data_IF_756681103803
#
_entry.id   IF_756681103803
#
_cell.length_a   1.000
_cell.length_b   1.000
_cell.length_c   1.000
_cell.angle_alpha   90.00
_cell.angle_beta   90.00
_cell.angle_gamma   90.00
#
_symmetry.space_group_name_H-M   'P 1'
#
loop_
_entity.id
_entity.type
_entity.pdbx_description
1 polymer ?
#
# COMPACT_ATOMS: atom_id res chain seq x y z
N UNK A 1 -62.28 6.34 9.14
CA UNK A 1 -60.90 5.17 9.61
C UNK A 1 -59.80 5.33 8.28
N UNK A 2 -60.36 5.88 6.68
CA UNK A 2 -59.52 5.32 5.80
C UNK A 2 -58.20 6.53 5.76
N UNK A 3 -59.13 7.56 5.74
CA UNK A 3 -57.32 9.20 5.91
C UNK A 3 -56.66 8.92 7.12
N UNK A 4 -56.81 8.21 8.40
CA UNK A 4 -55.95 7.66 9.48
C UNK A 4 -55.20 6.41 8.87
N UNK A 5 -55.59 5.66 8.30
CA UNK A 5 -54.55 4.30 7.61
C UNK A 5 -53.67 4.99 6.46
N UNK A 6 -54.49 5.83 5.83
CA UNK A 6 -53.30 6.14 4.69
C UNK A 6 -52.05 7.20 5.20
N UNK A 7 -52.65 8.28 6.10
CA UNK A 7 -51.48 8.58 7.51
C UNK A 7 -50.32 7.82 7.98
N UNK A 8 -50.85 6.75 8.80
CA UNK A 8 -49.74 6.06 8.98
C UNK A 8 -49.05 4.92 8.09
N UNK A 9 -49.72 4.49 6.68
CA UNK A 9 -48.80 4.01 6.08
C UNK A 9 -47.97 4.96 5.30
N UNK A 10 -48.24 6.43 4.92
CA UNK A 10 -47.12 7.68 4.68
C UNK A 10 -46.10 7.63 5.19
N UNK A 11 -46.51 8.06 7.02
CA UNK A 11 -45.52 7.60 8.08
C UNK A 11 -44.47 6.81 8.09
N UNK A 12 -44.75 5.58 7.87
CA UNK A 12 -44.18 4.24 7.80
C UNK A 12 -42.97 4.50 6.72
N UNK A 13 -43.91 4.36 5.13
CA UNK A 13 -43.31 4.51 4.18
C UNK A 13 -41.81 5.39 4.07
N UNK A 14 -42.01 6.54 4.40
CA UNK A 14 -41.26 7.61 5.35
C UNK A 14 -39.95 7.29 6.27
N UNK A 15 -40.55 6.44 6.99
CA UNK A 15 -39.50 6.17 8.01
C UNK A 15 -38.36 4.96 7.73
N UNK A 16 -39.58 4.27 6.97
CA UNK A 16 -38.98 2.88 5.75
C UNK A 16 -37.65 3.41 4.72
N UNK A 17 -37.93 4.45 4.32
CA UNK A 17 -37.09 5.27 3.40
C UNK A 17 -35.95 5.63 4.10
N UNK A 18 -36.11 6.62 5.01
CA UNK A 18 -34.74 6.86 5.74
C UNK A 18 -34.02 5.81 6.17
N UNK A 19 -34.45 4.84 7.13
CA UNK A 19 -33.97 3.60 7.11
C UNK A 19 -33.18 3.07 6.01
N UNK A 20 -33.53 2.98 4.66
CA UNK A 20 -32.40 2.58 3.65
C UNK A 20 -32.07 3.67 3.29
N UNK A 21 -32.12 4.47 3.88
CA UNK A 21 -31.16 5.73 2.88
C UNK A 21 -29.91 5.96 3.95
N UNK A 22 -29.96 5.44 5.08
CA UNK A 22 -28.91 5.86 6.11
C UNK A 22 -27.78 4.45 6.10
N UNK A 23 -28.96 3.41 5.98
CA UNK A 23 -28.08 2.53 5.51
C UNK A 23 -27.00 2.51 4.36
N UNK A 24 -27.49 2.87 3.40
CA UNK A 24 -26.75 3.05 2.39
C UNK A 24 -25.66 3.97 2.02
N UNK A 25 -26.24 4.94 3.12
CA UNK A 25 -25.11 6.00 3.58
C UNK A 25 -23.85 5.39 4.28
N UNK A 26 -24.19 4.65 5.18
CA UNK A 26 -23.12 3.83 6.09
C UNK A 26 -22.24 2.95 5.32
N UNK A 27 -23.09 2.27 4.36
CA UNK A 27 -22.58 1.25 3.36
C UNK A 27 -21.47 2.00 2.57
N UNK A 28 -21.95 2.94 2.39
CA UNK A 28 -20.71 3.57 0.98
C UNK A 28 -20.06 4.44 1.95
N UNK A 29 -20.35 4.77 3.12
CA UNK A 29 -18.97 5.49 4.10
C UNK A 29 -18.06 4.14 4.18
N UNK A 30 -18.59 2.95 4.79
CA UNK A 30 -17.56 1.40 4.84
C UNK A 30 -16.66 1.19 4.18
N UNK A 31 -17.91 0.81 2.17
CA UNK A 31 -16.71 0.57 1.51
C UNK A 31 -15.57 1.51 1.18
N UNK A 32 -16.28 2.42 1.06
CA UNK A 32 -15.22 3.82 0.75
C UNK A 32 -13.67 4.55 2.08
N UNK A 33 -14.34 3.64 3.20
CA UNK A 33 -13.23 4.02 3.95
C UNK A 33 -12.45 2.71 3.98
N UNK A 34 -13.22 1.48 3.79
CA UNK A 34 -12.21 0.09 3.57
C UNK A 34 -11.17 -0.10 2.45
N UNK A 35 -11.66 0.71 1.45
CA UNK A 35 -11.29 0.85 0.05
C UNK A 35 -9.92 1.76 -0.35
N UNK A 36 -10.36 3.14 0.60
CA UNK A 36 -9.13 3.89 0.81
C UNK A 36 -7.76 3.31 1.43
N UNK A 37 -8.66 2.85 2.36
CA UNK A 37 -7.26 1.45 3.21
C UNK A 37 -6.72 0.47 2.46
N UNK A 38 -7.31 -0.33 1.36
CA UNK A 38 -6.87 -1.44 0.57
C UNK A 38 -6.32 -0.77 -1.06
N UNK A 39 -7.08 0.16 -1.50
CA UNK A 39 -6.64 0.45 -2.76
C UNK A 39 -4.79 1.35 -2.94
N UNK A 40 -4.07 0.17 -3.05
CA UNK A 40 -3.03 1.16 -3.52
C UNK A 40 -2.27 2.28 -3.50
N UNK A 41 -2.80 3.56 -2.76
CA UNK A 41 -2.64 4.79 -2.32
C UNK A 41 -1.77 4.85 -1.15
N UNK A 42 -1.66 3.90 -0.45
CA UNK A 42 -0.76 3.78 0.94
C UNK A 42 0.81 4.43 0.35
N UNK A 43 1.60 5.22 0.67
CA UNK A 43 3.16 5.67 0.52
C UNK A 43 4.15 4.28 1.34
N UNK A 44 4.64 3.86 0.41
CA UNK A 44 5.80 2.99 0.31
C UNK A 44 6.88 4.00 0.91
N UNK A 45 8.08 3.81 1.69
CA UNK A 45 9.27 4.46 1.35
C UNK A 45 10.49 3.47 1.24
N UNK A 46 11.27 3.61 0.00
CA UNK A 46 11.88 2.92 -0.58
C UNK A 46 13.06 3.33 -0.49
N UNK A 47 14.25 2.64 -0.42
CA UNK A 47 16.10 3.30 -0.72
C UNK A 47 16.45 2.57 -1.73
N UNK A 48 17.57 2.67 -2.36
CA UNK A 48 18.26 1.93 -3.49
C UNK A 48 19.15 0.99 -3.05
N UNK A 49 19.99 1.62 -1.94
CA UNK A 49 20.71 0.88 -1.11
C UNK A 49 20.21 0.90 0.73
N UNK A 50 20.53 0.16 1.41
CA UNK A 50 20.27 0.30 2.64
C UNK A 50 20.57 1.23 3.49
N UNK A 51 21.75 1.96 3.13
CA UNK A 51 22.72 3.24 3.50
C UNK A 51 22.29 4.04 3.04
N UNK A 52 21.49 4.47 2.12
CA UNK A 52 21.62 5.54 1.10
C UNK A 52 20.74 6.85 2.00
N UNK A 53 21.43 8.07 1.87
CA UNK A 53 20.75 9.03 2.71
C UNK A 53 19.56 9.54 2.01
N UNK A 54 19.09 8.99 1.06
CA UNK A 54 18.08 9.06 -0.16
C UNK A 54 16.26 8.58 0.38
N UNK A 55 15.83 9.12 0.64
CA UNK A 55 14.55 8.01 0.79
C UNK A 55 13.45 8.07 -0.32
N UNK A 56 12.97 7.37 -0.98
CA UNK A 56 11.94 7.70 -2.22
C UNK A 56 10.71 7.04 -1.59
N UNK A 57 9.74 7.47 -2.07
CA UNK A 57 8.17 7.25 -2.01
C UNK A 57 7.53 6.78 -3.10
N UNK A 58 6.81 5.83 -3.31
CA UNK A 58 5.85 4.79 -3.89
C UNK A 58 4.73 4.58 -3.63
N UNK A 59 3.51 4.82 -4.30
CA UNK A 59 2.48 3.76 -4.35
C UNK A 59 2.73 2.55 -4.03
N UNK A 60 1.54 1.89 -3.11
CA UNK A 60 1.75 0.50 -2.72
C UNK A 60 1.46 -0.34 -3.81
N UNK A 61 0.17 0.49 -5.06
CA UNK A 61 0.31 -0.72 -6.43
C UNK A 61 1.66 -0.43 -7.32
N UNK A 62 2.14 0.44 -6.86
CA UNK A 62 3.03 0.53 -7.98
C UNK A 62 4.84 -0.33 -7.73
N UNK A 63 4.53 -1.20 -6.37
CA UNK A 63 5.61 -2.05 -5.64
C UNK A 63 5.01 -3.58 -6.86
N UNK A 64 6.35 -4.23 -6.92
CA UNK A 64 6.47 -5.57 -7.62
C UNK A 64 7.25 -6.25 -6.60
N UNK A 65 7.02 -7.69 -6.48
CA UNK A 65 7.63 -8.62 -6.41
C UNK A 65 8.18 -8.50 -5.27
N UNK A 66 7.65 -8.18 -4.22
CA UNK A 66 7.80 -7.89 -2.53
C UNK A 66 8.65 -9.22 -1.93
N UNK A 67 10.00 -9.66 -1.50
CA UNK A 67 10.69 -10.43 -1.36
C UNK A 67 11.78 -10.47 -0.52
N UNK A 68 12.57 -11.42 0.43
CA UNK A 68 13.68 -11.47 1.33
C UNK A 68 14.68 -11.11 0.27
N UNK A 69 15.61 -10.45 0.80
CA UNK A 69 17.03 -10.12 -0.46
C UNK A 69 18.06 -10.10 0.27
N UNK A 70 19.67 -10.26 0.08
CA UNK A 70 20.47 -9.91 0.68
C UNK A 70 20.66 -8.98 -0.50
N UNK A 71 20.96 -8.89 -1.62
CA UNK A 71 21.90 -8.20 -2.69
C UNK A 71 20.58 -6.91 -2.98
N UNK A 72 21.38 -5.97 -2.75
CA UNK A 72 21.00 -4.46 -2.76
C UNK A 72 20.61 -4.06 -4.08
N UNK A 73 19.74 -3.06 -4.28
CA UNK A 73 19.69 -2.69 -5.68
C UNK A 73 20.89 -1.87 -6.67
N UNK A 74 20.77 -0.44 -5.62
CA UNK A 74 21.94 0.30 -6.16
C UNK A 74 23.11 -0.22 -6.59
N UNK A 75 24.13 -0.33 -5.53
CA UNK A 75 25.70 -0.66 -6.10
C UNK A 75 25.26 -2.14 -6.44
N UNK A 76 24.51 -3.00 -5.97
CA UNK A 76 24.83 -4.45 -6.21
C UNK A 76 25.40 -4.90 -5.08
N UNK A 77 25.35 -4.37 -3.96
CA UNK A 77 26.15 -5.16 -2.76
C UNK A 77 25.57 -5.98 -1.93
N UNK A 78 26.20 -6.63 -1.11
CA UNK A 78 25.85 -7.39 -0.29
C UNK A 78 25.61 -6.68 0.89
N UNK A 79 23.86 -6.50 1.75
CA UNK A 79 23.54 -6.09 2.58
C UNK A 79 23.80 -7.24 3.68
N UNK A 80 24.17 -6.05 4.97
CA UNK A 80 24.83 -6.99 6.20
C UNK A 80 23.56 -7.70 6.79
N UNK A 81 22.40 -7.86 6.52
CA UNK A 81 21.31 -8.39 6.68
C UNK A 81 20.67 -9.26 5.75
N UNK A 82 19.32 -10.12 5.63
CA UNK A 82 18.47 -10.03 4.44
C UNK A 82 17.53 -8.91 5.18
N UNK A 83 17.17 -8.37 3.93
CA UNK A 83 15.93 -7.06 3.99
C UNK A 83 14.79 -7.09 2.87
N UNK A 84 14.06 -6.74 2.79
CA UNK A 84 13.17 -6.61 2.44
C UNK A 84 13.23 -5.66 0.95
N UNK A 85 13.16 -6.49 0.07
CA UNK A 85 13.31 -6.11 -1.33
C UNK A 85 12.28 -5.97 -2.12
N UNK A 86 12.13 -4.89 -3.42
CA UNK A 86 10.77 -4.98 -4.32
C UNK A 86 11.30 -4.40 -5.73
N UNK A 87 10.42 -4.20 -6.51
CA UNK A 87 10.53 -3.44 -7.69
C UNK A 87 9.54 -2.85 -8.02
N UNK A 88 9.92 -1.47 -8.82
CA UNK A 88 9.21 -0.59 -9.14
C UNK A 88 9.69 0.15 -10.53
N UNK A 89 8.86 0.74 -11.24
CA UNK A 89 9.53 1.36 -12.17
C UNK A 89 9.64 3.13 -11.90
N UNK A 90 11.03 3.48 -12.23
CA UNK A 90 11.43 4.76 -11.55
C UNK A 90 11.11 5.74 -12.11
N UNK A 91 9.93 6.10 -12.67
CA UNK A 91 9.28 7.16 -12.82
C UNK A 91 8.13 7.61 -11.96
N UNK A 92 7.73 6.59 -11.09
CA UNK A 92 7.04 6.46 -10.20
C UNK A 92 7.45 6.74 -8.74
N UNK A 93 8.73 6.69 -9.02
CA UNK A 93 9.14 7.29 -7.56
C UNK A 93 9.18 8.97 -7.44
N UNK A 94 9.04 8.97 -5.97
CA UNK A 94 9.27 10.55 -5.33
C UNK A 94 9.92 10.67 -4.53
N UNK A 95 10.57 11.79 -4.64
CA UNK A 95 11.71 12.79 -3.31
C UNK A 95 12.98 11.93 -3.99
N UNK A 96 14.11 11.87 -3.56
CA UNK A 96 15.98 11.81 -3.61
C UNK A 96 15.69 10.08 -3.55
N UNK A 97 16.37 9.84 -4.23
CA UNK A 97 16.70 8.29 -4.56
C UNK A 97 17.75 7.93 -5.12
N UNK A 98 18.82 6.86 -4.92
CA UNK A 98 20.05 6.94 -5.64
C UNK A 98 19.50 6.32 -7.15
N UNK A 99 19.41 6.88 -8.16
CA UNK A 99 19.15 6.18 -9.75
C UNK A 99 18.62 7.57 -10.46
N UNK A 100 20.20 7.59 -11.47
CA UNK A 100 19.41 8.43 -12.27
C UNK A 100 19.14 7.72 -13.92
N UNK A 101 18.06 8.25 -14.55
CA UNK A 101 18.00 7.32 -16.06
C UNK A 101 19.23 8.14 -16.80
N UNK A 102 20.50 8.78 -16.76
CA UNK A 102 21.47 8.67 -17.35
C UNK A 102 22.12 7.49 -18.42
N UNK A 103 21.71 6.16 -17.82
CA UNK A 103 22.68 5.41 -18.19
C UNK A 103 22.12 4.27 -19.53
N UNK A 104 21.08 5.24 -19.64
CA UNK A 104 19.51 4.37 -20.88
C UNK A 104 18.26 4.84 -20.79
N UNK A 105 17.92 4.60 -21.79
CA UNK A 105 16.71 4.89 -22.05
C UNK A 105 15.39 4.14 -20.77
N UNK A 106 14.84 5.55 -20.07
CA UNK A 106 14.13 5.04 -19.21
C UNK A 106 12.42 4.94 -19.80
N UNK A 107 11.20 4.27 -18.44
CA UNK A 107 11.70 4.08 -17.35
C UNK A 107 12.54 2.59 -17.23
N UNK A 108 13.70 2.59 -16.03
CA UNK A 108 14.00 1.50 -15.17
C UNK A 108 13.05 0.69 -14.71
N UNK A 109 13.13 -0.55 -14.41
CA UNK A 109 12.52 -1.45 -13.21
C UNK A 109 13.81 -1.90 -12.49
N UNK A 110 13.51 -0.46 -11.74
CA UNK A 110 14.29 -0.31 -10.21
C UNK A 110 14.37 -1.49 -8.99
N UNK A 111 15.04 -2.46 -8.10
CA UNK A 111 15.05 -3.11 -7.14
C UNK A 111 15.23 -1.87 -6.05
N UNK A 112 14.51 -2.01 -5.12
CA UNK A 112 14.45 -1.32 -4.02
C UNK A 112 14.24 -1.88 -2.78
N UNK A 113 14.89 -1.39 -1.57
CA UNK A 113 14.75 -2.03 -0.31
C UNK A 113 13.61 -1.23 0.78
N UNK A 114 12.98 -2.09 1.59
CA UNK A 114 12.05 -1.43 2.72
C UNK A 114 12.64 -1.42 3.90
N UNK A 115 13.07 -0.43 4.14
CA UNK A 115 13.59 -0.34 6.17
C UNK A 115 11.94 0.02 7.12
N UNK A 116 11.75 -1.01 8.20
CA UNK A 116 11.16 -0.83 9.48
C UNK A 116 10.62 0.49 9.49
N UNK A 117 12.04 1.50 10.15
CA UNK A 117 12.34 2.31 10.03
C UNK A 117 11.76 3.45 9.44
N UNK A 118 11.69 3.80 8.30
CA UNK A 118 10.99 4.12 7.11
C UNK A 118 9.67 4.24 6.86
N UNK A 119 8.76 2.79 7.25
CA UNK A 119 7.84 2.49 7.12
C UNK A 119 6.92 2.68 7.84
N UNK A 120 5.38 3.25 8.08
CA UNK A 120 4.61 3.06 8.97
C UNK A 120 4.43 1.61 9.41
N UNK A 121 4.01 0.98 10.51
CA UNK A 121 4.00 -0.71 11.36
C UNK A 121 3.02 -1.02 10.85
N UNK A 122 1.77 -0.37 10.36
CA UNK A 122 1.04 -0.91 9.02
C UNK A 122 1.34 -1.44 7.78
N UNK A 123 1.67 -0.32 7.03
CA UNK A 123 2.80 -1.05 5.63
C UNK A 123 3.87 -2.15 6.17
N UNK A 124 4.25 -1.83 7.18
CA UNK A 124 5.60 -3.03 7.59
C UNK A 124 5.31 -3.96 7.87
N UNK A 125 3.75 -4.27 8.19
CA UNK A 125 3.15 -5.53 8.73
C UNK A 125 2.92 -6.40 6.89
N UNK A 126 1.96 -5.53 6.12
CA UNK A 126 1.55 -5.81 5.14
C UNK A 126 2.73 -6.01 3.90
N UNK A 127 3.87 -5.88 3.97
CA UNK A 127 5.46 -5.93 3.82
C UNK A 127 5.57 -7.68 4.25
N UNK A 128 5.40 -7.57 5.34
CA UNK A 128 6.08 -9.51 5.70
C UNK A 128 5.00 -9.98 5.64
N UNK A 129 3.61 -9.92 5.36
CA UNK A 129 2.87 -10.68 5.03
C UNK A 129 2.51 -11.64 3.60
N UNK A 130 3.52 -10.67 2.74
CA UNK A 130 3.17 -10.41 1.42
C UNK A 130 4.66 -11.38 1.03
N UNK A 131 5.78 -10.96 1.42
CA UNK A 131 7.23 -12.03 1.41
C UNK A 131 6.97 -13.11 1.66
N UNK A 132 6.61 -13.30 3.25
CA UNK A 132 6.39 -14.66 3.82
C UNK A 132 7.59 -14.60 4.46
N UNK A 133 7.81 -15.65 5.47
CA UNK A 133 9.05 -15.88 6.67
C UNK A 133 10.36 -15.82 5.94
N UNK A 134 11.08 -14.91 6.20
CA UNK A 134 12.40 -15.42 5.45
C UNK A 134 12.78 -16.66 5.55
N UNK A 135 12.49 -17.93 4.72
CA UNK A 135 12.65 -18.96 4.19
C UNK A 135 14.43 -19.64 5.06
N UNK A 136 15.01 -18.24 4.93
CA UNK A 136 16.42 -18.86 5.43
C UNK A 136 16.95 -18.70 6.85
N UNK A 137 15.88 -18.31 7.30
CA UNK A 137 15.65 -18.48 8.74
C UNK A 137 15.48 -19.63 9.56
N UNK A 138 14.77 -20.44 8.69
CA UNK A 138 14.06 -21.65 8.71
C UNK A 138 15.07 -22.97 8.45
N UNK A 139 16.09 -22.75 7.92
CA UNK A 139 17.04 -23.69 7.95
C UNK A 139 18.27 -23.56 8.88
N UNK A 140 18.28 -22.41 9.67
CA UNK A 140 19.20 -22.61 10.54
C UNK A 140 19.39 -22.97 12.07
#
# INVERSE_FOLDING_TARGET
MTKIIGFIFKSLWRGLRLVFWLLAAVLRLSIGLAWRQTLGRSAVYVRRDWNDRGVGRVRWSDLHDPRWDTLSGGAQVENPLPLLHAYVWCDKVRGKIGHSCAHGVGPHNIKVCMLREDNSRRIWKRLLELAGPDRRLETG
#
